data_IF_445227883411
#
_entry.id   IF_445227883411
#
_cell.length_a   1.000
_cell.length_b   1.000
_cell.length_c   1.000
_cell.angle_alpha   90.00
_cell.angle_beta   90.00
_cell.angle_gamma   90.00
#
_symmetry.space_group_name_H-M   'P 1'
#
loop_
_entity.id
_entity.type
_entity.pdbx_description
1 polymer ?
2 polymer ?
3 non-polymer ?
4 water ?
#
# COMPACT_ATOMS: atom_id res chain seq x y z
N UNK A 1 -1.86 -22.92 -21.73
CA UNK A 1 -1.34 -22.43 -20.46
C UNK A 1 -0.81 -21.02 -20.66
N UNK A 2 0.16 -20.87 -21.55
CA UNK A 2 0.73 -19.56 -21.87
C UNK A 2 -0.33 -18.49 -22.09
N UNK A 3 -1.28 -18.76 -22.98
CA UNK A 3 -2.33 -17.81 -23.30
C UNK A 3 -3.24 -17.47 -22.11
N UNK A 4 -3.34 -18.40 -21.16
CA UNK A 4 -4.21 -18.18 -20.02
C UNK A 4 -3.55 -17.35 -18.93
N UNK A 5 -2.23 -17.51 -18.79
CA UNK A 5 -1.49 -16.68 -17.88
C UNK A 5 -1.52 -15.25 -18.43
N UNK A 6 -1.39 -15.12 -19.73
CA UNK A 6 -1.47 -13.81 -20.38
C UNK A 6 -2.82 -13.11 -20.16
N UNK A 7 -3.90 -13.88 -20.25
CA UNK A 7 -5.24 -13.35 -20.07
C UNK A 7 -5.46 -12.96 -18.61
N UNK A 8 -4.89 -13.76 -17.71
CA UNK A 8 -4.95 -13.50 -16.27
C UNK A 8 -4.19 -12.23 -15.89
N UNK A 9 -3.04 -12.02 -16.53
CA UNK A 9 -2.28 -10.78 -16.38
C UNK A 9 -3.07 -9.59 -16.86
N UNK A 10 -3.57 -9.69 -18.09
CA UNK A 10 -4.41 -8.66 -18.70
C UNK A 10 -5.63 -8.29 -17.82
N UNK A 11 -6.34 -9.29 -17.31
CA UNK A 11 -7.46 -9.05 -16.39
C UNK A 11 -7.10 -8.31 -15.09
N UNK A 12 -6.01 -8.71 -14.44
CA UNK A 12 -5.60 -8.09 -13.20
C UNK A 12 -5.18 -6.67 -13.46
N UNK A 13 -4.47 -6.49 -14.56
CA UNK A 13 -4.04 -5.16 -14.95
C UNK A 13 -5.26 -4.25 -15.09
N UNK A 14 -6.26 -4.74 -15.82
CA UNK A 14 -7.50 -4.01 -16.02
C UNK A 14 -8.15 -3.58 -14.72
N UNK A 15 -8.15 -4.48 -13.74
CA UNK A 15 -8.81 -4.18 -12.48
C UNK A 15 -7.89 -3.33 -11.60
N UNK A 16 -6.59 -3.51 -11.77
CA UNK A 16 -5.59 -2.70 -11.10
C UNK A 16 -5.80 -1.23 -11.47
N UNK A 17 -6.18 -1.00 -12.74
CA UNK A 17 -6.34 0.34 -13.28
C UNK A 17 -7.60 1.03 -12.76
N UNK A 18 -8.73 0.33 -12.85
CA UNK A 18 -9.99 0.78 -12.27
C UNK A 18 -9.86 1.03 -10.77
N UNK A 19 -9.13 0.14 -10.08
CA UNK A 19 -9.05 0.17 -8.62
C UNK A 19 -8.14 1.26 -8.06
N UNK A 20 -7.04 1.54 -8.76
CA UNK A 20 -6.12 2.58 -8.30
C UNK A 20 -5.97 3.69 -9.31
N UNK A 21 -6.69 4.79 -9.08
CA UNK A 21 -6.81 5.85 -10.09
C UNK A 21 -5.44 6.41 -10.47
N UNK A 22 -4.59 6.68 -9.48
CA UNK A 22 -3.26 7.18 -9.81
C UNK A 22 -2.26 6.04 -9.96
N UNK A 23 -1.61 5.97 -11.12
CA UNK A 23 -0.73 4.85 -11.41
C UNK A 23 0.75 5.19 -11.41
N UNK A 24 1.59 4.16 -11.50
CA UNK A 24 3.02 4.39 -11.61
C UNK A 24 3.34 5.24 -12.83
N UNK A 25 2.91 4.82 -14.03
CA UNK A 25 3.13 5.67 -15.19
C UNK A 25 2.66 7.10 -14.94
N UNK A 26 1.40 7.26 -14.54
CA UNK A 26 0.82 8.57 -14.31
C UNK A 26 1.69 9.43 -13.39
N UNK A 27 2.30 8.79 -12.40
CA UNK A 27 2.94 9.49 -11.30
C UNK A 27 4.42 9.67 -11.57
N UNK A 28 4.98 8.75 -12.36
CA UNK A 28 6.36 8.85 -12.79
C UNK A 28 6.50 10.06 -13.70
N UNK A 29 5.42 10.36 -14.43
CA UNK A 29 5.40 11.47 -15.36
C UNK A 29 5.52 12.77 -14.57
N UNK A 30 4.59 12.95 -13.63
CA UNK A 30 4.57 14.10 -12.74
C UNK A 30 5.92 14.37 -12.07
N UNK A 31 6.61 13.30 -11.67
CA UNK A 31 7.87 13.43 -10.94
C UNK A 31 9.04 13.86 -11.82
N UNK A 32 9.02 13.43 -13.08
CA UNK A 32 10.09 13.74 -14.02
C UNK A 32 9.83 15.07 -14.69
N UNK A 33 8.70 15.69 -14.33
CA UNK A 33 8.28 16.93 -14.93
C UNK A 33 7.65 16.67 -16.28
N UNK A 34 7.52 15.38 -16.62
CA UNK A 34 6.96 14.98 -17.90
C UNK A 34 5.50 15.39 -18.03
N UNK A 39 3.76 20.50 -11.71
CA UNK A 39 3.15 21.67 -11.09
C UNK A 39 2.39 21.39 -9.76
N UNK A 40 2.90 20.48 -8.92
CA UNK A 40 2.25 20.09 -7.65
C UNK A 40 2.62 21.00 -6.47
N UNK A 41 1.66 21.30 -5.60
CA UNK A 41 1.97 22.06 -4.39
C UNK A 41 3.01 21.34 -3.54
N UNK A 42 4.05 22.05 -3.13
CA UNK A 42 5.13 21.44 -2.38
C UNK A 42 4.98 21.70 -0.87
N UNK A 43 5.01 20.63 -0.10
CA UNK A 43 4.98 20.71 1.37
C UNK A 43 6.37 20.45 1.89
N UNK A 44 6.93 21.44 2.56
CA UNK A 44 8.31 21.36 3.02
C UNK A 44 8.35 21.63 4.54
N UNK A 45 7.27 22.20 5.06
CA UNK A 45 7.17 22.51 6.49
C UNK A 45 5.72 22.61 6.92
N UNK A 46 5.49 23.22 8.08
CA UNK A 46 4.14 23.39 8.61
C UNK A 46 3.32 24.39 7.80
N UNK A 47 3.84 25.61 7.65
CA UNK A 47 3.14 26.65 6.90
C UNK A 47 2.70 26.21 5.50
N UNK A 48 3.56 25.52 4.78
CA UNK A 48 3.24 25.13 3.41
C UNK A 48 2.31 23.92 3.43
N UNK A 49 2.26 23.25 4.57
CA UNK A 49 1.33 22.16 4.78
C UNK A 49 -0.09 22.69 4.83
N UNK A 50 -0.32 23.66 5.71
CA UNK A 50 -1.63 24.29 5.84
C UNK A 50 -2.00 25.00 4.54
N UNK A 51 -1.01 25.63 3.91
CA UNK A 51 -1.25 26.39 2.71
C UNK A 51 -1.58 25.42 1.58
N UNK A 52 -1.17 24.18 1.77
CA UNK A 52 -1.54 23.10 0.87
C UNK A 52 -2.68 22.28 1.44
N UNK A 53 -3.30 22.76 2.51
CA UNK A 53 -4.47 22.09 3.08
C UNK A 53 -5.65 22.35 2.17
N UNK A 54 -5.36 23.02 1.05
CA UNK A 54 -6.31 23.21 -0.04
C UNK A 54 -5.62 22.81 -1.32
N UNK A 55 -4.88 21.70 -1.22
CA UNK A 55 -4.25 21.03 -2.36
C UNK A 55 -5.34 20.34 -3.16
N UNK A 56 -6.05 19.44 -2.49
CA UNK A 56 -7.25 18.81 -3.02
C UNK A 56 -8.39 19.17 -2.07
N UNK A 57 -8.69 20.47 -1.98
CA UNK A 57 -9.64 20.99 -1.00
C UNK A 57 -9.09 20.86 0.42
N UNK A 58 -8.84 19.61 0.85
CA UNK A 58 -8.28 19.30 2.16
C UNK A 58 -8.45 17.81 2.44
N UNK A 59 -7.65 17.28 3.36
CA UNK A 59 -7.79 15.88 3.76
C UNK A 59 -8.96 15.69 4.70
N UNK A 60 -10.13 16.21 4.34
CA UNK A 60 -11.30 16.26 5.22
C UNK A 60 -12.29 15.12 4.93
N UNK A 61 -12.65 14.35 5.95
CA UNK A 61 -12.20 14.55 7.33
C UNK A 61 -10.70 14.31 7.49
N UNK A 62 -9.95 15.22 8.13
CA UNK A 62 -10.43 16.46 8.78
C UNK A 62 -11.82 16.42 9.40
N UNK A 63 -12.01 15.58 10.44
CA UNK A 63 -13.28 15.50 11.13
C UNK A 63 -13.53 16.75 11.96
N UNK A 64 -13.37 16.58 13.27
CA UNK A 64 -13.35 17.66 14.22
C UNK A 64 -12.24 17.26 15.18
N UNK A 65 -11.47 16.27 14.72
CA UNK A 65 -10.23 15.83 15.35
C UNK A 65 -9.17 15.74 14.25
N UNK A 66 -7.89 15.76 14.63
CA UNK A 66 -6.77 15.86 13.69
C UNK A 66 -6.66 17.28 13.14
N UNK A 67 -7.78 17.99 13.14
CA UNK A 67 -7.85 19.41 12.80
C UNK A 67 -6.70 20.19 13.41
N UNK A 68 -6.11 19.62 14.44
CA UNK A 68 -5.53 20.39 15.54
C UNK A 68 -4.04 20.69 15.54
N UNK A 69 -3.30 19.72 16.04
CA UNK A 69 -2.08 20.01 16.80
C UNK A 69 -0.82 20.30 16.00
N UNK A 70 0.30 20.11 16.69
CA UNK A 70 1.64 20.17 16.12
C UNK A 70 1.80 19.34 14.85
N UNK A 71 2.86 19.61 14.10
CA UNK A 71 2.99 19.13 12.72
C UNK A 71 3.00 17.59 12.60
N UNK A 72 3.90 16.94 13.32
CA UNK A 72 3.93 15.48 13.33
C UNK A 72 2.52 14.88 13.51
N UNK A 73 1.75 15.36 14.50
CA UNK A 73 0.39 14.83 14.73
C UNK A 73 -0.53 15.10 13.55
N UNK A 74 -0.56 16.35 13.08
CA UNK A 74 -1.41 16.73 11.96
C UNK A 74 -1.18 15.79 10.77
N UNK A 75 0.09 15.45 10.56
CA UNK A 75 0.49 14.59 9.45
C UNK A 75 0.16 13.13 9.73
N UNK A 76 0.50 12.66 10.91
CA UNK A 76 0.17 11.30 11.32
C UNK A 76 -1.31 11.05 11.10
N UNK A 77 -2.12 12.04 11.42
CA UNK A 77 -3.56 11.88 11.34
C UNK A 77 -4.13 11.98 9.92
N UNK A 78 -3.47 12.74 9.05
CA UNK A 78 -3.85 12.82 7.65
C UNK A 78 -3.47 11.55 6.90
N UNK A 79 -2.48 10.84 7.43
CA UNK A 79 -2.01 9.62 6.82
C UNK A 79 -3.05 8.50 6.95
N UNK A 80 -3.88 8.60 7.98
CA UNK A 80 -4.89 7.60 8.25
C UNK A 80 -6.07 7.73 7.29
N UNK A 81 -6.41 8.97 6.93
CA UNK A 81 -7.45 9.18 5.92
C UNK A 81 -7.06 8.44 4.64
N UNK A 82 -5.88 8.77 4.10
CA UNK A 82 -5.45 8.20 2.83
C UNK A 82 -5.38 6.68 2.89
N UNK A 83 -5.03 6.15 4.05
CA UNK A 83 -4.80 4.72 4.15
C UNK A 83 -6.09 3.93 4.35
N UNK A 84 -7.17 4.60 4.76
CA UNK A 84 -8.51 4.02 4.72
C UNK A 84 -8.99 3.91 3.26
N UNK A 85 -8.85 5.00 2.52
CA UNK A 85 -9.04 4.97 1.07
C UNK A 85 -8.39 3.72 0.47
N UNK A 86 -7.09 3.59 0.74
CA UNK A 86 -6.26 2.57 0.12
C UNK A 86 -6.78 1.17 0.45
N UNK A 87 -7.15 0.96 1.70
CA UNK A 87 -7.68 -0.33 2.12
C UNK A 87 -8.92 -0.68 1.31
N UNK A 88 -9.77 0.32 1.05
CA UNK A 88 -10.96 0.09 0.24
C UNK A 88 -10.60 -0.24 -1.21
N UNK A 89 -9.69 0.54 -1.79
CA UNK A 89 -9.26 0.26 -3.14
C UNK A 89 -8.71 -1.17 -3.18
N UNK A 90 -7.88 -1.51 -2.18
CA UNK A 90 -7.24 -2.81 -2.19
C UNK A 90 -8.28 -3.95 -2.05
N UNK A 91 -9.15 -3.84 -1.06
CA UNK A 91 -10.27 -4.77 -0.87
C UNK A 91 -11.00 -4.99 -2.17
N UNK A 92 -11.33 -3.89 -2.82
CA UNK A 92 -11.98 -3.90 -4.12
C UNK A 92 -11.18 -4.76 -5.11
N UNK A 93 -9.89 -4.46 -5.23
CA UNK A 93 -9.06 -5.16 -6.20
C UNK A 93 -8.94 -6.66 -5.84
N UNK A 94 -8.86 -6.98 -4.56
CA UNK A 94 -8.85 -8.38 -4.13
C UNK A 94 -10.10 -9.11 -4.64
N UNK A 95 -11.29 -8.54 -4.42
CA UNK A 95 -12.50 -9.14 -4.96
C UNK A 95 -12.36 -9.54 -6.45
N UNK A 96 -11.49 -8.84 -7.18
CA UNK A 96 -11.32 -9.08 -8.61
C UNK A 96 -10.34 -10.19 -8.92
N UNK A 97 -9.58 -10.64 -7.92
CA UNK A 97 -8.68 -11.76 -8.15
C UNK A 97 -9.45 -13.08 -8.23
N UNK A 98 -9.42 -13.71 -9.42
CA UNK A 98 -10.30 -14.85 -9.68
C UNK A 98 -10.11 -15.91 -8.60
N UNK A 99 -11.18 -16.39 -8.00
CA UNK A 99 -11.04 -17.38 -6.94
C UNK A 99 -11.13 -16.80 -5.53
N UNK A 100 -10.84 -15.50 -5.40
CA UNK A 100 -10.79 -14.87 -4.09
C UNK A 100 -12.14 -14.81 -3.37
N UNK A 101 -13.17 -14.30 -4.05
CA UNK A 101 -14.47 -14.20 -3.38
C UNK A 101 -15.08 -15.59 -3.16
N UNK A 102 -14.45 -16.61 -3.74
CA UNK A 102 -14.88 -17.98 -3.52
C UNK A 102 -14.28 -18.60 -2.26
N UNK A 103 -13.33 -17.89 -1.65
CA UNK A 103 -12.71 -18.39 -0.43
C UNK A 103 -13.66 -18.22 0.74
N UNK A 104 -13.36 -18.94 1.81
CA UNK A 104 -14.00 -18.69 3.08
C UNK A 104 -13.88 -17.20 3.40
N UNK A 105 -14.98 -16.65 3.93
CA UNK A 105 -15.02 -15.25 4.29
C UNK A 105 -13.98 -14.93 5.36
N UNK A 106 -13.81 -15.85 6.30
CA UNK A 106 -12.78 -15.70 7.34
C UNK A 106 -11.40 -15.68 6.74
N UNK A 107 -11.17 -16.53 5.75
CA UNK A 107 -9.87 -16.51 5.05
C UNK A 107 -9.69 -15.20 4.29
N UNK A 108 -10.75 -14.74 3.62
CA UNK A 108 -10.70 -13.47 2.92
C UNK A 108 -10.33 -12.31 3.85
N UNK A 109 -10.90 -12.30 5.06
CA UNK A 109 -10.62 -11.27 6.05
C UNK A 109 -9.16 -11.31 6.48
N UNK A 110 -8.69 -12.50 6.82
CA UNK A 110 -7.29 -12.71 7.20
C UNK A 110 -6.31 -12.28 6.11
N UNK A 111 -6.59 -12.62 4.87
CA UNK A 111 -5.65 -12.29 3.79
C UNK A 111 -5.47 -10.80 3.68
N UNK A 112 -6.59 -10.09 3.75
CA UNK A 112 -6.58 -8.65 3.65
C UNK A 112 -5.96 -8.02 4.89
N UNK A 113 -6.33 -8.51 6.08
CA UNK A 113 -5.77 -7.99 7.32
C UNK A 113 -4.23 -8.00 7.33
N UNK A 114 -3.65 -9.11 6.89
CA UNK A 114 -2.18 -9.25 6.89
C UNK A 114 -1.47 -8.70 5.64
N UNK A 115 -2.20 -8.50 4.54
CA UNK A 115 -1.56 -8.16 3.27
C UNK A 115 -1.64 -6.70 2.89
N UNK A 116 -2.55 -6.02 3.57
CA UNK A 116 -2.89 -4.65 3.25
C UNK A 116 -1.66 -3.70 3.35
N UNK A 117 -0.88 -3.78 4.41
CA UNK A 117 0.25 -2.87 4.51
C UNK A 117 1.38 -3.22 3.57
N UNK A 118 1.53 -4.49 3.26
CA UNK A 118 2.56 -4.90 2.33
C UNK A 118 2.25 -4.24 1.00
N UNK A 119 0.98 -4.21 0.64
CA UNK A 119 0.51 -3.60 -0.60
C UNK A 119 0.55 -2.08 -0.55
N UNK A 120 0.16 -1.51 0.57
CA UNK A 120 0.29 -0.08 0.73
C UNK A 120 1.76 0.36 0.53
N UNK A 121 2.73 -0.30 1.16
CA UNK A 121 4.12 0.14 0.95
C UNK A 121 4.62 -0.17 -0.46
N UNK A 122 4.08 -1.20 -1.09
CA UNK A 122 4.47 -1.51 -2.46
C UNK A 122 3.97 -0.41 -3.35
N UNK A 123 2.71 -0.03 -3.17
CA UNK A 123 2.13 0.96 -4.06
C UNK A 123 2.68 2.36 -3.81
N UNK A 124 3.02 2.64 -2.56
CA UNK A 124 3.57 3.93 -2.18
C UNK A 124 4.86 4.21 -2.94
N UNK A 125 5.67 3.17 -3.16
CA UNK A 125 6.96 3.28 -3.84
C UNK A 125 6.83 3.87 -5.26
N UNK A 126 5.74 3.54 -5.94
CA UNK A 126 5.45 4.16 -7.23
C UNK A 126 5.41 5.67 -7.09
N UNK A 127 4.99 6.13 -5.92
CA UNK A 127 4.72 7.54 -5.68
C UNK A 127 5.95 8.31 -5.18
N UNK A 128 7.05 7.61 -4.95
CA UNK A 128 8.25 8.22 -4.39
C UNK A 128 9.44 8.38 -5.35
N UNK A 129 10.30 9.35 -5.05
CA UNK A 129 11.66 9.38 -5.59
C UNK A 129 12.55 9.62 -4.40
N UNK A 130 13.87 9.66 -4.61
CA UNK A 130 14.80 9.87 -3.49
C UNK A 130 14.47 11.13 -2.65
N UNK A 131 13.73 12.06 -3.22
CA UNK A 131 13.60 13.37 -2.57
C UNK A 131 12.25 13.64 -1.89
N UNK A 132 11.25 12.83 -2.17
CA UNK A 132 9.92 13.10 -1.64
C UNK A 132 8.82 12.22 -2.21
N UNK A 133 7.61 12.42 -1.68
CA UNK A 133 6.47 11.60 -2.06
C UNK A 133 5.29 12.42 -2.52
N UNK A 134 4.61 11.90 -3.56
CA UNK A 134 3.40 12.52 -4.09
C UNK A 134 2.23 12.32 -3.15
N UNK A 135 1.31 13.27 -3.14
CA UNK A 135 0.13 13.14 -2.31
C UNK A 135 -1.03 13.81 -3.02
N UNK A 136 -2.25 13.57 -2.53
CA UNK A 136 -3.42 14.23 -3.08
C UNK A 136 -3.49 13.90 -4.54
N UNK A 137 -3.34 12.62 -4.84
CA UNK A 137 -3.50 12.16 -6.19
C UNK A 137 -2.61 12.99 -7.10
N UNK A 138 -1.35 13.15 -6.70
CA UNK A 138 -0.37 13.84 -7.52
C UNK A 138 -0.44 15.36 -7.52
N UNK A 139 -1.29 15.94 -6.67
CA UNK A 139 -1.40 17.40 -6.61
C UNK A 139 -0.40 18.03 -5.64
N UNK A 140 0.12 17.22 -4.73
CA UNK A 140 1.11 17.67 -3.78
C UNK A 140 2.37 16.84 -3.86
N UNK A 141 3.47 17.39 -3.38
CA UNK A 141 4.71 16.65 -3.24
C UNK A 141 5.29 16.95 -1.87
N UNK A 142 5.36 15.92 -1.02
CA UNK A 142 5.85 16.11 0.33
C UNK A 142 7.33 15.70 0.37
N UNK A 143 8.20 16.60 0.82
CA UNK A 143 9.63 16.32 0.84
C UNK A 143 10.01 15.28 1.88
N UNK A 144 10.95 14.43 1.49
CA UNK A 144 11.50 13.43 2.38
C UNK A 144 12.06 14.05 3.65
N UNK A 145 12.85 15.11 3.49
CA UNK A 145 13.55 15.77 4.60
C UNK A 145 12.57 16.32 5.60
N UNK A 146 11.42 16.78 5.10
CA UNK A 146 10.40 17.27 5.99
C UNK A 146 9.89 16.11 6.82
N UNK A 147 9.63 15.00 6.15
CA UNK A 147 9.10 13.82 6.83
C UNK A 147 10.02 13.24 7.91
N UNK A 148 11.34 13.25 7.69
CA UNK A 148 12.30 12.82 8.73
C UNK A 148 12.26 13.76 9.93
N UNK A 149 12.45 15.05 9.64
CA UNK A 149 12.52 16.09 10.66
C UNK A 149 11.39 16.01 11.69
N UNK A 150 10.31 15.31 11.36
CA UNK A 150 9.26 15.07 12.35
C UNK A 150 9.97 14.44 13.54
N UNK A 151 9.60 14.82 14.75
CA UNK A 151 10.43 14.41 15.88
C UNK A 151 9.95 13.20 16.68
N UNK A 152 9.14 13.45 17.71
CA UNK A 152 8.86 12.46 18.77
C UNK A 152 9.22 11.00 18.45
N UNK A 153 8.25 10.17 18.00
CA UNK A 153 8.67 8.94 17.31
C UNK A 153 8.26 8.97 15.85
N UNK A 154 7.60 10.04 15.43
CA UNK A 154 6.99 10.12 14.10
C UNK A 154 8.03 10.26 13.00
N UNK A 155 9.21 10.71 13.36
CA UNK A 155 10.35 10.61 12.45
C UNK A 155 10.45 9.15 12.12
N UNK A 156 11.04 8.83 10.96
CA UNK A 156 11.39 7.45 10.69
C UNK A 156 10.17 6.54 10.77
N UNK A 157 8.99 7.13 10.56
CA UNK A 157 7.81 6.33 10.31
C UNK A 157 7.73 6.23 8.81
N UNK A 158 8.52 7.07 8.14
CA UNK A 158 8.48 7.16 6.70
C UNK A 158 9.86 6.96 6.07
N UNK A 159 10.89 7.26 6.83
CA UNK A 159 12.25 7.07 6.32
C UNK A 159 12.52 5.63 5.84
N UNK A 160 12.04 4.62 6.59
CA UNK A 160 12.24 3.23 6.18
C UNK A 160 11.54 2.92 4.84
N UNK A 161 10.38 3.52 4.59
CA UNK A 161 9.65 3.27 3.36
C UNK A 161 10.38 3.93 2.19
N UNK A 162 10.99 5.08 2.46
CA UNK A 162 11.77 5.73 1.42
C UNK A 162 12.93 4.84 1.09
N UNK A 163 13.58 4.30 2.11
CA UNK A 163 14.75 3.45 1.89
C UNK A 163 14.40 2.24 1.05
N UNK A 164 13.23 1.65 1.34
CA UNK A 164 12.75 0.50 0.60
C UNK A 164 12.33 0.89 -0.82
N UNK A 165 11.61 2.01 -0.93
CA UNK A 165 11.12 2.47 -2.22
C UNK A 165 12.26 2.68 -3.23
N UNK A 166 13.38 3.22 -2.76
CA UNK A 166 14.50 3.53 -3.64
C UNK A 166 15.12 2.26 -4.23
N UNK A 167 15.20 1.21 -3.42
CA UNK A 167 15.68 -0.08 -3.90
C UNK A 167 14.66 -0.74 -4.83
N UNK A 168 13.38 -0.61 -4.47
CA UNK A 168 12.31 -1.31 -5.17
C UNK A 168 12.11 -0.72 -6.55
N UNK A 169 12.20 0.60 -6.62
CA UNK A 169 12.08 1.33 -7.87
C UNK A 169 13.25 1.09 -8.82
N UNK A 170 14.40 0.70 -8.26
CA UNK A 170 15.52 0.29 -9.10
C UNK A 170 15.18 -0.95 -9.94
N UNK A 171 14.27 -1.79 -9.43
CA UNK A 171 13.80 -2.96 -10.19
C UNK A 171 13.08 -2.48 -11.43
N UNK A 172 12.65 -1.23 -11.38
CA UNK A 172 11.86 -0.58 -12.45
C UNK A 172 10.68 -1.38 -13.01
N UNK A 173 9.85 -1.85 -12.09
CA UNK A 173 8.58 -2.48 -12.43
C UNK A 173 7.60 -1.48 -13.02
N UNK A 174 6.78 -1.94 -13.96
CA UNK A 174 5.67 -1.11 -14.38
C UNK A 174 4.37 -1.61 -13.76
N UNK A 175 3.28 -0.90 -14.07
CA UNK A 175 1.95 -1.22 -13.57
C UNK A 175 1.48 -2.65 -13.90
N UNK A 176 1.85 -3.17 -15.06
CA UNK A 176 1.46 -4.50 -15.47
C UNK A 176 2.16 -5.51 -14.58
N UNK A 177 3.41 -5.22 -14.22
CA UNK A 177 4.18 -6.15 -13.41
C UNK A 177 3.61 -6.08 -12.01
N UNK A 178 3.38 -4.85 -11.55
CA UNK A 178 2.97 -4.62 -10.19
C UNK A 178 1.62 -5.27 -9.93
N UNK A 179 0.77 -5.24 -10.95
CA UNK A 179 -0.57 -5.79 -10.85
C UNK A 179 -0.58 -7.23 -10.34
N UNK A 180 0.31 -8.05 -10.87
CA UNK A 180 0.34 -9.45 -10.52
C UNK A 180 1.09 -9.67 -9.23
N UNK A 181 2.09 -8.83 -8.98
CA UNK A 181 2.89 -8.90 -7.77
C UNK A 181 2.00 -8.68 -6.55
N UNK A 182 1.11 -7.71 -6.66
CA UNK A 182 0.16 -7.36 -5.60
C UNK A 182 -0.84 -8.52 -5.38
N UNK A 183 -1.31 -9.11 -6.47
CA UNK A 183 -2.18 -10.27 -6.38
C UNK A 183 -1.49 -11.38 -5.59
N UNK A 184 -0.27 -11.70 -5.99
CA UNK A 184 0.54 -12.72 -5.30
C UNK A 184 0.65 -12.47 -3.79
N UNK A 185 0.92 -11.21 -3.40
CA UNK A 185 1.05 -10.87 -1.99
C UNK A 185 -0.23 -11.13 -1.21
N UNK A 186 -1.36 -10.69 -1.76
CA UNK A 186 -2.66 -10.97 -1.14
C UNK A 186 -2.92 -12.46 -0.99
N UNK A 187 -2.53 -13.25 -1.98
CA UNK A 187 -2.81 -14.69 -1.90
C UNK A 187 -1.67 -15.48 -1.22
N UNK A 188 -1.15 -14.93 -0.12
CA UNK A 188 -0.11 -15.55 0.68
C UNK A 188 -0.71 -16.55 1.65
N UNK A 189 -0.33 -17.82 1.53
CA UNK A 189 -0.92 -18.87 2.35
C UNK A 189 -0.30 -19.09 3.74
N UNK A 190 0.66 -18.23 4.13
CA UNK A 190 1.28 -18.37 5.44
C UNK A 190 0.76 -17.34 6.44
N UNK A 191 -0.42 -16.81 6.18
CA UNK A 191 -1.04 -15.90 7.12
C UNK A 191 -1.52 -16.65 8.38
N UNK A 192 -1.17 -16.11 9.55
CA UNK A 192 -1.68 -16.61 10.83
C UNK A 192 -3.20 -16.78 10.82
N UNK A 193 -3.68 -17.94 11.24
CA UNK A 193 -5.09 -18.18 11.46
C UNK A 193 -5.90 -18.44 10.20
N UNK A 194 -5.24 -18.94 9.16
CA UNK A 194 -5.98 -19.35 7.97
C UNK A 194 -6.68 -20.67 8.23
N UNK A 195 -7.89 -20.79 7.72
CA UNK A 195 -8.73 -21.96 7.99
C UNK A 195 -8.38 -23.13 7.08
N UNK A 196 -8.35 -22.90 5.77
CA UNK A 196 -7.74 -23.89 4.91
C UNK A 196 -6.90 -23.29 3.79
N UNK A 197 -5.65 -23.69 3.81
CA UNK A 197 -4.59 -23.07 3.05
C UNK A 197 -4.57 -23.51 1.58
N UNK A 198 -4.88 -24.78 1.35
CA UNK A 198 -4.74 -25.38 0.03
C UNK A 198 -5.28 -24.53 -1.13
N UNK A 199 -6.53 -24.06 -1.02
CA UNK A 199 -7.11 -23.30 -2.15
C UNK A 199 -6.47 -21.94 -2.37
N UNK A 200 -5.96 -21.33 -1.31
CA UNK A 200 -5.23 -20.07 -1.44
C UNK A 200 -3.89 -20.31 -2.16
N UNK A 201 -3.14 -21.31 -1.70
CA UNK A 201 -1.89 -21.68 -2.33
C UNK A 201 -2.07 -22.13 -3.79
N UNK A 202 -3.24 -22.64 -4.11
CA UNK A 202 -3.47 -23.05 -5.48
C UNK A 202 -3.57 -21.79 -6.35
N UNK A 203 -4.31 -20.81 -5.88
CA UNK A 203 -4.40 -19.56 -6.60
C UNK A 203 -3.04 -18.86 -6.72
N UNK A 204 -2.27 -18.83 -5.64
CA UNK A 204 -0.98 -18.13 -5.70
C UNK A 204 -0.07 -18.79 -6.74
N UNK A 205 -0.09 -20.12 -6.78
CA UNK A 205 0.70 -20.88 -7.76
C UNK A 205 0.45 -20.31 -9.12
N UNK A 206 -0.82 -20.08 -9.38
CA UNK A 206 -1.26 -19.48 -10.62
C UNK A 206 -0.78 -18.05 -10.86
N UNK A 207 -0.90 -17.20 -9.85
CA UNK A 207 -0.44 -15.83 -10.01
C UNK A 207 1.07 -15.82 -10.20
N UNK A 208 1.75 -16.78 -9.58
CA UNK A 208 3.22 -16.83 -9.61
C UNK A 208 3.72 -17.19 -11.00
N UNK A 209 3.08 -18.20 -11.59
CA UNK A 209 3.31 -18.56 -12.98
C UNK A 209 3.11 -17.35 -13.90
N UNK A 210 1.99 -16.66 -13.71
CA UNK A 210 1.66 -15.51 -14.51
C UNK A 210 2.67 -14.37 -14.30
N UNK A 211 3.14 -14.19 -13.07
CA UNK A 211 4.09 -13.12 -12.79
C UNK A 211 5.41 -13.40 -13.50
N UNK A 212 5.82 -14.67 -13.44
CA UNK A 212 7.09 -15.14 -13.99
C UNK A 212 7.20 -14.89 -15.49
N UNK A 213 6.09 -15.13 -16.17
CA UNK A 213 5.98 -14.96 -17.60
C UNK A 213 5.90 -13.48 -17.93
N UNK A 214 5.15 -12.75 -17.12
CA UNK A 214 5.10 -11.31 -17.29
C UNK A 214 6.51 -10.73 -17.22
N UNK A 215 7.27 -11.12 -16.20
CA UNK A 215 8.62 -10.58 -16.05
C UNK A 215 9.49 -10.91 -17.27
N UNK A 216 9.34 -12.13 -17.80
CA UNK A 216 10.19 -12.54 -18.90
C UNK A 216 9.85 -11.82 -20.21
N UNK A 217 8.56 -11.66 -20.48
CA UNK A 217 8.13 -10.89 -21.66
C UNK A 217 8.49 -9.42 -21.56
N UNK A 218 8.06 -8.81 -20.47
CA UNK A 218 8.22 -7.37 -20.26
C UNK A 218 9.67 -6.90 -19.96
N UNK A 219 10.46 -7.73 -19.27
CA UNK A 219 11.83 -7.35 -18.89
C UNK A 219 12.88 -8.39 -19.28
N UNK A 220 13.04 -8.61 -20.60
CA UNK A 220 13.82 -9.76 -21.13
C UNK A 220 15.32 -9.72 -20.83
N UNK A 221 15.90 -8.55 -20.59
CA UNK A 221 17.31 -8.51 -20.23
C UNK A 221 17.56 -8.39 -18.73
N UNK A 222 16.49 -8.29 -17.94
CA UNK A 222 16.65 -8.18 -16.50
C UNK A 222 16.76 -9.56 -15.85
N UNK A 223 18.00 -9.97 -15.61
CA UNK A 223 18.33 -11.33 -15.19
C UNK A 223 17.81 -11.63 -13.79
N UNK A 224 17.07 -12.72 -13.67
CA UNK A 224 16.60 -13.17 -12.36
C UNK A 224 15.65 -12.15 -11.68
N UNK A 225 14.92 -11.37 -12.47
CA UNK A 225 14.01 -10.38 -11.93
C UNK A 225 12.94 -11.02 -11.04
N UNK A 226 12.43 -12.16 -11.47
CA UNK A 226 11.45 -12.91 -10.71
C UNK A 226 11.99 -13.12 -9.28
N UNK A 227 13.15 -13.72 -9.19
CA UNK A 227 13.81 -13.92 -7.91
C UNK A 227 14.04 -12.63 -7.11
N UNK A 228 14.55 -11.60 -7.77
CA UNK A 228 14.85 -10.34 -7.07
C UNK A 228 13.57 -9.83 -6.44
N UNK A 229 12.46 -10.09 -7.12
CA UNK A 229 11.19 -9.49 -6.74
C UNK A 229 10.63 -10.18 -5.49
N UNK A 230 10.61 -11.51 -5.51
CA UNK A 230 10.20 -12.28 -4.32
C UNK A 230 11.09 -11.98 -3.12
N UNK A 231 12.33 -11.62 -3.38
CA UNK A 231 13.24 -11.27 -2.32
C UNK A 231 12.80 -9.96 -1.68
N UNK A 232 12.07 -9.14 -2.44
CA UNK A 232 11.57 -7.88 -1.91
C UNK A 232 10.48 -8.14 -0.89
N UNK A 233 9.78 -9.25 -1.03
CA UNK A 233 8.75 -9.61 -0.06
C UNK A 233 9.30 -9.66 1.36
N UNK A 234 10.59 -9.92 1.54
CA UNK A 234 11.14 -9.90 2.90
C UNK A 234 11.42 -8.46 3.38
N UNK A 235 12.03 -7.65 2.53
CA UNK A 235 12.12 -6.21 2.78
C UNK A 235 10.77 -5.72 3.28
N UNK A 236 9.71 -6.10 2.55
CA UNK A 236 8.34 -5.63 2.84
C UNK A 236 7.82 -6.03 4.22
N UNK A 237 8.01 -7.28 4.61
CA UNK A 237 7.61 -7.74 5.95
C UNK A 237 8.30 -6.95 7.05
N UNK A 238 9.55 -6.54 6.82
CA UNK A 238 10.31 -5.82 7.85
C UNK A 238 9.69 -4.46 8.03
N UNK A 239 9.42 -3.79 6.93
CA UNK A 239 8.78 -2.49 7.02
C UNK A 239 7.45 -2.61 7.76
N UNK A 240 6.71 -3.70 7.49
CA UNK A 240 5.40 -3.87 8.08
C UNK A 240 5.50 -4.03 9.59
N UNK A 241 6.40 -4.91 10.03
CA UNK A 241 6.61 -5.17 11.46
C UNK A 241 7.30 -4.00 12.17
N UNK A 242 8.10 -3.23 11.45
CA UNK A 242 8.69 -2.01 12.01
C UNK A 242 7.54 -1.03 12.24
N UNK A 243 6.63 -0.97 11.27
CA UNK A 243 5.55 0.01 11.30
C UNK A 243 4.64 -0.29 12.47
N UNK A 244 4.33 -1.57 12.65
CA UNK A 244 3.44 -2.01 13.73
C UNK A 244 3.99 -1.61 15.09
N UNK A 245 5.28 -1.81 15.32
CA UNK A 245 5.92 -1.36 16.56
C UNK A 245 5.74 0.14 16.77
N UNK A 246 6.04 0.94 15.74
CA UNK A 246 5.77 2.37 15.80
C UNK A 246 4.33 2.58 16.29
N UNK A 247 3.36 1.93 15.64
CA UNK A 247 1.95 2.02 16.04
C UNK A 247 1.74 1.78 17.55
N UNK A 248 2.38 0.72 18.05
CA UNK A 248 2.24 0.31 19.43
C UNK A 248 2.81 1.35 20.39
N UNK A 249 3.84 2.07 19.97
CA UNK A 249 4.45 3.06 20.85
C UNK A 249 3.68 4.39 20.82
N UNK A 250 2.87 4.56 19.79
CA UNK A 250 2.02 5.74 19.69
C UNK A 250 0.82 5.58 20.60
N UNK A 251 0.29 4.36 20.62
CA UNK A 251 -0.94 4.08 21.34
C UNK A 251 -0.72 4.17 22.85
N UNK A 252 0.48 4.57 23.24
CA UNK A 252 0.79 4.72 24.66
C UNK A 252 1.44 6.06 25.01
N UNK A 253 2.64 6.26 24.49
CA UNK A 253 3.46 7.42 24.82
C UNK A 253 2.82 8.70 24.33
N UNK A 254 2.27 8.67 23.13
CA UNK A 254 1.57 9.82 22.63
C UNK A 254 0.23 9.95 23.30
N UNK A 255 -0.33 11.15 23.23
CA UNK A 255 -1.66 11.39 23.76
C UNK A 255 -2.62 10.44 23.09
N UNK A 256 -3.81 10.38 23.65
CA UNK A 256 -4.89 9.63 23.05
C UNK A 256 -5.31 10.37 21.79
N UNK A 257 -4.76 9.97 20.65
CA UNK A 257 -5.32 10.44 19.39
C UNK A 257 -6.21 9.34 18.85
N UNK A 258 -7.25 9.75 18.14
CA UNK A 258 -8.28 8.84 17.68
C UNK A 258 -7.73 7.96 16.57
N UNK A 259 -8.35 6.79 16.42
CA UNK A 259 -8.02 5.89 15.31
C UNK A 259 -9.30 5.53 14.57
N UNK A 260 -9.21 5.53 13.24
CA UNK A 260 -10.33 5.12 12.43
C UNK A 260 -10.64 3.66 12.70
N UNK A 261 -11.92 3.36 13.01
CA UNK A 261 -12.40 2.02 13.37
C UNK A 261 -11.84 0.96 12.43
N UNK A 262 -11.79 1.26 11.14
CA UNK A 262 -11.27 0.30 10.17
C UNK A 262 -9.81 -0.08 10.50
N UNK A 263 -9.00 0.93 10.79
CA UNK A 263 -7.61 0.69 11.18
C UNK A 263 -7.49 -0.08 12.51
N UNK A 264 -8.39 0.19 13.46
CA UNK A 264 -8.32 -0.56 14.72
C UNK A 264 -8.54 -2.06 14.52
N UNK A 265 -9.47 -2.41 13.62
CA UNK A 265 -9.78 -3.81 13.36
C UNK A 265 -8.56 -4.53 12.80
N UNK A 266 -7.91 -3.91 11.84
CA UNK A 266 -6.76 -4.50 11.18
C UNK A 266 -5.57 -4.59 12.12
N UNK A 267 -5.38 -3.53 12.90
CA UNK A 267 -4.25 -3.45 13.81
C UNK A 267 -4.39 -4.43 14.98
N UNK A 268 -5.58 -4.54 15.58
CA UNK A 268 -5.72 -5.39 16.77
C UNK A 268 -5.30 -6.81 16.45
N UNK A 269 -4.45 -7.37 17.31
CA UNK A 269 -4.06 -8.78 17.23
C UNK A 269 -3.22 -9.16 16.01
N UNK A 270 -2.51 -8.19 15.44
CA UNK A 270 -1.66 -8.48 14.29
C UNK A 270 -0.19 -8.09 14.53
N UNK A 271 0.72 -8.84 13.92
CA UNK A 271 2.15 -8.52 14.04
C UNK A 271 2.93 -8.79 12.74
N UNK B 1 -13.78 -12.45 11.42
CA UNK B 1 -15.08 -11.80 11.24
C UNK B 1 -15.57 -11.04 12.48
N UNK B 2 -14.66 -10.74 13.39
CA UNK B 2 -14.85 -9.63 14.32
C UNK B 2 -14.04 -8.47 13.71
N UNK B 3 -13.84 -8.56 12.41
CA UNK B 3 -13.44 -7.42 11.61
C UNK B 3 -14.67 -7.02 10.78
N UNK B 4 -15.64 -6.39 11.45
CA UNK B 4 -16.95 -6.18 10.86
C UNK B 4 -17.00 -5.15 9.71
N UNK B 5 -16.26 -4.06 9.81
CA UNK B 5 -16.22 -3.09 8.70
C UNK B 5 -15.71 -3.83 7.46
N UNK B 6 -14.65 -4.60 7.66
CA UNK B 6 -13.95 -5.32 6.60
C UNK B 6 -14.81 -6.44 6.04
N UNK B 7 -15.50 -7.17 6.92
CA UNK B 7 -16.44 -8.19 6.49
C UNK B 7 -17.49 -7.62 5.55
N UNK B 8 -17.92 -6.39 5.81
CA UNK B 8 -18.89 -5.72 4.95
C UNK B 8 -18.25 -5.32 3.62
N UNK B 9 -17.08 -4.70 3.66
CA UNK B 9 -16.37 -4.37 2.43
C UNK B 9 -16.33 -5.56 1.48
N UNK B 10 -16.07 -6.73 2.03
CA UNK B 10 -15.93 -7.94 1.23
C UNK B 10 -17.30 -8.48 0.90
N UNK B 11 -18.24 -8.28 1.81
CA UNK B 11 -19.60 -8.72 1.60
C UNK B 11 -20.31 -7.76 0.66
N UNK B 12 -19.94 -7.82 -0.63
CA UNK B 12 -20.46 -6.92 -1.64
C UNK B 12 -20.27 -5.45 -1.25
X LIG C 1 0.06 13.52 3.25
X LIG C 1 0.06 12.30 3.28
X LIG C 1 -1.17 11.42 3.38
X LIG C 1 1.05 11.59 3.26
X LIG C 1 1.65 10.51 3.30
X LIG C 1 3.12 10.21 3.32
X LIG C 1 0.62 9.50 3.39
X LIG C 1 -0.81 9.95 3.03
X LIG C 1 0.91 8.27 3.81
X LIG C 1 -0.24 7.29 3.99
X LIG C 1 -0.45 6.59 2.70
X LIG C 1 -1.20 5.43 2.65
X LIG C 1 -1.38 4.77 1.43
X LIG C 1 -0.82 5.28 0.26
X LIG C 1 -1.01 4.59 -0.95
X LIG C 1 -1.70 3.33 -0.95
X LIG C 1 -0.44 5.10 -2.19
X LIG C 1 -0.06 6.44 0.32
X LIG C 1 0.12 7.10 1.53
X LIG C 1 0.00 6.30 5.15
X LIG C 1 1.44 5.81 5.29
X LIG C 1 1.86 4.92 4.12
X LIG C 1 1.78 5.04 6.59
X LIG C 1 0.74 5.26 7.63
X LIG C 1 -0.12 5.45 8.42
X LIG C 1 -1.18 5.59 9.42
X LIG C 1 1.79 3.64 6.36
X LIG C 1 3.20 5.47 6.97
X LIG C 1 3.66 6.52 5.95
X LIG C 1 2.33 7.04 5.39
X LIG C 1 2.35 7.86 4.10
X LIG C 1 3.30 9.06 4.31
#
# INVERSE_FOLDING_TARGET
ESADLRALAKHLYDSYIKSFPLTKAKARAILTGKTTDKSPFVIYDMNSLMMGEDKIKFKHITPLQEQSKEVAIRIFQGCQFRSVEAVQEITEYAKSIPGFVNLDLNDQVTLLKYGVHEIIYTMLASLMNKDGVLISEGQGFMTREFLKSLRKPFGDFMEPKFEFAVKFNALELDDSDLAIFIAVIILSGDRPGLLNVKPIEDIQDNLLQALELQLKLNHPESSQLFAKLLQKMTDLRQIVTEHVQLLQVIKKTETDMSLHPLLQEIYKDLY
ERHKILHRLLQEGSPS
486 O30 C2 C1 C3 C4 C7 C5 C6 C10 C14 C18 C22 C23 C24 N27 C29 C28 C25 C26 C13 C12 C19 C17 C31 C30 C32 O3 C16 C15 C11 C9 C8
#
